data_IF_363844700163
#
_entry.id   IF_363844700163
#
_cell.length_a   1.000
_cell.length_b   1.000
_cell.length_c   1.000
_cell.angle_alpha   90.00
_cell.angle_beta   90.00
_cell.angle_gamma   90.00
#
_symmetry.space_group_name_H-M   'P 1'
#
loop_
_entity.id
_entity.type
_entity.pdbx_description
1 polymer ?
#
# COMPACT_ATOMS: atom_id res chain seq x y z
N UNK A 1 3.19 15.70 21.58
CA UNK A 1 3.66 16.30 20.07
C UNK A 1 4.44 15.31 19.94
N UNK A 2 3.62 14.33 18.71
CA UNK A 2 3.72 13.44 18.21
C UNK A 2 4.50 13.74 16.89
N UNK A 3 5.85 13.54 17.02
CA UNK A 3 6.38 14.20 15.31
C UNK A 3 6.14 12.85 14.84
N UNK A 4 5.47 13.36 13.53
CA UNK A 4 5.25 12.94 12.01
C UNK A 4 5.86 12.68 11.10
N UNK A 5 7.01 13.08 11.51
CA UNK A 5 8.11 12.95 10.58
C UNK A 5 8.50 11.33 10.09
N UNK A 6 7.84 10.44 9.65
CA UNK A 6 8.02 9.70 8.98
C UNK A 6 9.26 9.92 7.56
N UNK A 7 10.66 9.77 8.28
CA UNK A 7 11.48 10.34 7.33
C UNK A 7 11.96 9.43 5.47
N UNK A 8 11.41 8.27 5.83
CA UNK A 8 11.59 7.08 5.13
C UNK A 8 10.27 7.74 3.45
N UNK A 9 11.06 8.65 3.10
CA UNK A 9 10.35 9.07 1.53
C UNK A 9 11.05 7.49 0.49
N UNK A 10 9.57 7.01 0.18
CA UNK A 10 9.39 6.00 -0.92
C UNK A 10 10.61 5.69 -1.93
N UNK A 11 11.20 4.75 -1.39
CA UNK A 11 12.57 4.74 -2.11
C UNK A 11 12.46 4.83 -3.13
N UNK A 12 12.78 5.88 -4.40
CA UNK A 12 12.19 6.23 -5.83
C UNK A 12 13.31 5.12 -6.04
N UNK A 13 14.35 4.24 -6.31
CA UNK A 13 14.95 3.41 -6.29
C UNK A 13 14.35 2.12 -7.34
N UNK A 14 12.99 2.72 -7.65
CA UNK A 14 12.71 1.36 -8.17
C UNK A 14 12.86 1.64 -9.48
N UNK A 15 12.77 0.18 -10.51
CA UNK A 15 12.48 0.46 -11.45
C UNK A 15 11.50 0.24 -12.27
N UNK A 16 10.71 1.37 -13.26
CA UNK A 16 9.91 0.93 -13.78
C UNK A 16 8.82 -0.11 -13.47
N UNK A 17 7.86 -0.26 -13.33
CA UNK A 17 6.78 -1.62 -13.44
C UNK A 17 6.59 -1.60 -15.00
N UNK A 18 5.54 -2.52 -15.09
CA UNK A 18 4.95 -2.46 -16.86
C UNK A 18 3.89 -1.71 -16.90
N UNK A 19 3.51 -1.17 -16.05
CA UNK A 19 1.85 -0.29 -15.80
C UNK A 19 2.95 1.46 -15.86
N UNK A 20 3.77 1.55 -15.62
CA UNK A 20 4.59 2.77 -15.76
C UNK A 20 5.40 2.49 -16.79
N UNK A 21 5.50 1.58 -17.72
CA UNK A 21 6.53 2.02 -19.08
C UNK A 21 5.46 1.58 -19.62
N UNK A 22 4.07 1.32 -19.92
CA UNK A 22 2.69 1.39 -20.74
C UNK A 22 2.58 2.78 -20.65
N UNK A 23 2.56 3.55 -19.24
CA UNK A 23 2.15 4.64 -19.37
C UNK A 23 3.08 6.05 -20.68
N UNK A 24 4.56 5.58 -20.57
CA UNK A 24 5.34 5.97 -20.84
C UNK A 24 4.95 6.24 -22.26
N UNK A 25 4.80 4.34 -22.23
CA UNK A 25 4.38 4.27 -24.29
C UNK A 25 3.24 5.79 -24.85
N UNK A 26 2.61 5.50 -23.80
CA UNK A 26 1.01 6.61 -24.54
C UNK A 26 1.34 8.01 -24.27
N UNK A 27 2.12 8.52 -23.11
CA UNK A 27 2.15 9.80 -23.20
C UNK A 27 3.28 10.35 -24.42
N UNK A 28 4.40 9.45 -24.70
CA UNK A 28 4.85 9.67 -26.05
C UNK A 28 4.56 9.89 -27.35
N UNK A 29 3.48 9.28 -27.08
CA UNK A 29 2.63 9.25 -28.82
C UNK A 29 1.73 10.13 -28.53
N UNK A 30 1.70 10.62 -27.43
CA UNK A 30 0.91 11.82 -27.11
C UNK A 30 1.72 13.09 -27.40
N UNK A 31 2.90 12.63 -27.74
CA UNK A 31 4.00 14.16 -27.45
C UNK A 31 4.09 14.76 -26.61
N UNK A 32 3.98 13.86 -25.02
CA UNK A 32 4.39 14.94 -24.21
C UNK A 32 6.19 14.93 -23.87
N UNK A 33 6.33 16.03 -22.89
CA UNK A 33 7.58 15.81 -22.73
C UNK A 33 7.74 14.99 -22.10
N UNK A 34 9.24 14.97 -21.78
CA UNK A 34 9.89 13.70 -20.96
C UNK A 34 9.71 14.47 -19.27
N UNK A 35 9.81 16.01 -19.24
CA UNK A 35 10.22 16.29 -18.23
C UNK A 35 8.57 16.56 -17.42
N UNK A 36 7.30 16.80 -18.28
CA UNK A 36 6.18 16.73 -17.85
C UNK A 36 6.06 14.77 -17.26
N UNK A 37 6.00 14.12 -18.25
CA UNK A 37 6.29 12.41 -18.04
C UNK A 37 6.80 12.46 -16.80
N UNK A 38 8.18 12.55 -16.49
CA UNK A 38 8.83 12.85 -15.23
C UNK A 38 8.36 12.97 -14.43
N UNK A 39 7.35 14.78 -13.81
CA UNK A 39 6.72 14.80 -13.02
C UNK A 39 5.38 14.28 -12.72
N UNK A 40 5.04 13.38 -13.58
CA UNK A 40 3.79 12.79 -13.34
C UNK A 40 3.94 11.03 -13.18
N UNK A 41 5.31 10.57 -13.51
CA UNK A 41 5.23 9.08 -12.68
C UNK A 41 5.84 9.38 -11.71
N UNK A 42 6.58 10.82 -11.11
CA UNK A 42 7.67 10.92 -9.83
C UNK A 42 8.72 10.11 -10.40
N UNK A 43 9.26 10.19 -11.26
CA UNK A 43 10.56 9.66 -11.42
C UNK A 43 11.58 10.46 -12.15
N UNK A 44 13.24 10.38 -12.07
CA UNK A 44 13.96 10.78 -12.82
C UNK A 44 14.16 11.19 -14.16
N UNK A 45 14.14 12.48 -14.71
CA UNK A 45 14.35 12.45 -16.09
C UNK A 45 15.37 11.33 -16.39
N UNK A 46 16.52 10.94 -15.69
CA UNK A 46 17.43 10.07 -16.31
C UNK A 46 16.93 8.58 -16.39
N UNK A 47 15.46 8.08 -15.40
CA UNK A 47 15.32 6.87 -15.64
C UNK A 47 14.42 6.72 -16.85
N UNK A 48 13.63 7.94 -17.19
CA UNK A 48 13.05 8.03 -18.00
C UNK A 48 13.56 7.39 -19.37
N UNK A 49 14.98 8.31 -19.91
CA UNK A 49 16.01 7.86 -20.64
C UNK A 49 16.72 6.77 -20.84
N UNK A 50 16.95 6.24 -19.60
CA UNK A 50 17.36 5.00 -19.72
C UNK A 50 16.56 3.90 -19.96
N UNK A 51 15.26 4.12 -19.74
CA UNK A 51 14.11 3.36 -20.14
C UNK A 51 14.00 2.84 -21.86
N UNK A 52 13.63 4.60 -22.22
CA UNK A 52 13.49 4.80 -23.37
C UNK A 52 14.39 4.15 -24.23
N UNK A 53 15.78 4.51 -24.22
CA UNK A 53 16.76 3.33 -24.57
C UNK A 53 16.99 2.29 -24.51
N UNK A 54 16.20 1.58 -23.75
CA UNK A 54 16.10 0.16 -23.81
C UNK A 54 14.99 -0.57 -24.32
N UNK A 55 13.86 0.28 -24.45
CA UNK A 55 12.79 -0.45 -24.67
C UNK A 55 12.46 0.14 -26.38
N UNK A 56 13.64 1.04 -27.04
CA UNK A 56 13.00 1.85 -28.59
C UNK A 56 13.87 0.74 -29.22
N UNK A 57 12.84 0.07 -30.00
CA UNK A 57 13.27 -0.51 -31.62
C UNK A 57 12.98 0.26 -32.76
N UNK A 58 13.55 -0.60 -33.62
CA UNK A 58 13.25 -0.50 -35.24
C UNK A 58 11.64 -1.16 -35.67
N UNK A 59 10.87 -0.30 -36.26
CA UNK A 59 9.49 -0.70 -36.48
C UNK A 59 9.59 -0.76 -37.77
N UNK A 60 9.02 -1.49 -39.00
CA UNK A 60 8.45 -0.69 -40.24
C UNK A 60 7.05 -0.32 -40.21
N UNK A 61 6.68 0.72 -40.58
CA UNK A 61 5.17 1.35 -40.23
C UNK A 61 5.39 1.69 -42.13
N UNK A 62 3.60 1.24 -42.40
CA UNK A 62 4.05 1.97 -43.82
C UNK A 62 5.22 1.73 -45.18
N UNK A 63 6.20 0.40 -44.63
CA UNK A 63 6.96 0.20 -45.74
C UNK A 63 8.41 0.96 -45.08
N UNK A 64 8.36 2.04 -43.76
CA UNK A 64 9.43 3.09 -43.39
C UNK A 64 9.76 2.00 -42.19
N UNK A 65 11.34 2.51 -42.03
CA UNK A 65 11.80 2.01 -40.75
C UNK A 65 11.76 3.31 -39.89
N UNK A 66 11.09 3.00 -38.48
CA UNK A 66 10.62 4.13 -37.96
C UNK A 66 11.61 3.48 -36.45
N UNK A 67 12.31 4.35 -35.62
CA UNK A 67 12.34 4.30 -33.93
C UNK A 67 11.33 4.38 -33.56
N UNK A 68 10.85 3.33 -32.87
CA UNK A 68 9.42 3.47 -31.70
C UNK A 68 9.34 2.96 -30.16
N UNK A 69 9.47 3.85 -29.07
CA UNK A 69 9.26 2.86 -27.92
C UNK A 69 8.40 2.23 -27.87
N UNK A 70 8.73 1.17 -27.30
CA UNK A 70 7.68 -0.24 -26.85
C UNK A 70 7.99 -0.67 -25.63
N UNK A 71 6.79 -0.44 -24.74
CA UNK A 71 6.70 -0.96 -23.57
C UNK A 71 7.14 -2.49 -23.43
N UNK A 72 6.33 -3.60 -24.24
CA UNK A 72 6.63 -4.80 -24.10
C UNK A 72 8.57 -5.03 -24.44
N UNK A 73 8.73 -4.18 -25.32
CA UNK A 73 10.16 -4.40 -25.73
C UNK A 73 11.32 -4.22 -24.44
N UNK A 74 10.65 -2.77 -24.05
CA UNK A 74 11.25 -2.24 -22.61
C UNK A 74 11.21 -3.44 -21.55
N UNK A 75 10.17 -4.06 -21.19
CA UNK A 75 10.31 -5.13 -20.19
C UNK A 75 10.76 -6.07 -20.67
N UNK A 76 11.01 -6.52 -21.76
CA UNK A 76 11.14 -7.68 -21.80
C UNK A 76 13.03 -8.09 -22.13
N UNK A 77 13.87 -6.83 -22.36
CA UNK A 77 15.07 -6.33 -22.46
C UNK A 77 15.10 -6.05 -21.00
N UNK A 78 14.73 -5.52 -19.92
CA UNK A 78 14.60 -5.78 -18.62
C UNK A 78 14.74 -7.00 -17.61
N UNK A 79 14.17 -7.71 -18.41
CA UNK A 79 13.41 -9.23 -17.48
C UNK A 79 15.09 -9.95 -17.81
N UNK A 80 15.33 -9.86 -19.43
CA UNK A 80 16.60 -10.67 -19.51
C UNK A 80 18.26 -10.09 -19.36
N UNK A 81 18.30 -8.72 -19.31
CA UNK A 81 19.02 -7.86 -18.25
C UNK A 81 18.88 -8.78 -16.61
N UNK A 82 18.27 -8.97 -16.36
CA UNK A 82 17.81 -9.71 -14.59
C UNK A 82 18.15 -10.82 -14.34
N UNK A 83 17.81 -11.72 -15.34
CA UNK A 83 18.56 -13.21 -15.46
C UNK A 83 19.86 -13.30 -14.75
N UNK A 84 20.62 -12.75 -15.23
CA UNK A 84 21.66 -12.94 -14.05
C UNK A 84 22.10 -12.10 -12.79
N UNK A 85 20.89 -11.22 -12.49
CA UNK A 85 21.24 -10.29 -11.57
C UNK A 85 20.62 -11.04 -9.83
N UNK A 86 20.06 -11.94 -10.16
CA UNK A 86 19.89 -12.77 -8.98
C UNK A 86 21.05 -14.47 -9.05
N UNK A 87 21.23 -14.59 -7.65
CA UNK A 87 21.83 -15.77 -7.72
C UNK A 87 21.18 -16.96 -8.37
N UNK A 88 21.99 -17.89 -9.38
CA UNK A 88 21.71 -18.72 -10.01
C UNK A 88 21.28 -20.27 -9.22
N UNK A 89 20.06 -20.83 -8.45
CA UNK A 89 20.05 -21.44 -7.73
C UNK A 89 21.22 -22.91 -8.11
N UNK A 90 21.86 -22.98 -7.51
CA UNK A 90 23.05 -23.62 -6.89
C UNK A 90 22.97 -25.34 -6.90
N UNK A 91 21.67 -26.00 -7.34
CA UNK A 91 21.11 -27.06 -6.37
C UNK A 91 22.18 -28.26 -7.13
N UNK A 92 22.64 -28.29 -8.33
CA UNK A 92 23.27 -29.25 -9.07
C UNK A 92 24.75 -29.04 -8.48
N UNK A 93 25.26 -27.97 -8.29
CA UNK A 93 26.65 -28.15 -7.24
C UNK A 93 27.00 -27.83 -5.53
N UNK A 94 25.67 -28.37 -5.05
CA UNK A 94 25.66 -28.87 -3.68
C UNK A 94 24.66 -29.69 -3.36
N UNK A 95 24.46 -30.98 -5.06
CA UNK A 95 23.75 -31.91 -4.58
C UNK A 95 23.95 -33.27 -3.40
N UNK A 96 25.12 -33.40 -3.56
CA UNK A 96 25.79 -33.87 -1.94
C UNK A 96 25.06 -33.79 -0.68
N UNK A 97 24.91 -32.58 -0.39
CA UNK A 97 24.24 -31.37 0.59
C UNK A 97 22.84 -31.70 0.55
N UNK A 98 22.02 -31.60 -0.55
CA UNK A 98 20.89 -31.28 -0.77
C UNK A 98 20.30 -33.07 -0.07
N UNK A 99 20.72 -34.25 -1.07
CA UNK A 99 20.42 -35.60 -0.63
C UNK A 99 20.92 -35.86 0.78
N UNK A 100 21.90 -34.94 1.59
CA UNK A 100 21.64 -35.59 2.57
C UNK A 100 20.93 -34.98 3.60
N UNK A 101 20.18 -34.06 3.39
CA UNK A 101 19.41 -32.79 3.90
C UNK A 101 17.80 -33.83 3.66
N UNK A 102 17.79 -34.38 2.58
CA UNK A 102 16.32 -34.85 2.56
C UNK A 102 16.58 -36.33 3.09
N UNK A 103 17.96 -37.37 3.35
CA UNK A 103 18.02 -38.25 4.06
C UNK A 103 17.61 -37.89 5.13
N UNK A 104 18.38 -36.91 5.84
CA UNK A 104 17.85 -36.44 7.84
C UNK A 104 16.50 -36.13 7.77
N UNK A 105 15.74 -35.39 6.96
CA UNK A 105 14.47 -34.94 6.79
C UNK A 105 13.27 -36.21 7.18
N UNK A 106 13.78 -37.22 5.99
CA UNK A 106 12.58 -38.60 5.40
C UNK A 106 12.89 -39.09 6.38
N UNK A 107 14.58 -40.03 6.75
CA UNK A 107 14.50 -40.69 7.66
C UNK A 107 14.67 -40.29 9.24
N UNK A 108 15.20 -39.61 9.55
CA UNK A 108 15.36 -39.10 11.04
C UNK A 108 14.51 -38.43 11.69
N UNK A 109 13.49 -37.52 10.62
CA UNK A 109 12.05 -36.66 10.87
C UNK A 109 13.11 -35.41 11.19
N UNK A 110 14.16 -34.81 10.85
CA UNK A 110 14.90 -33.57 11.07
C UNK A 110 14.63 -32.32 10.88
N UNK A 111 14.37 -31.47 11.08
CA UNK A 111 14.18 -30.13 10.52
C UNK A 111 14.94 -29.72 9.95
N UNK A 112 14.98 -28.67 9.12
CA UNK A 112 16.06 -27.99 8.39
C UNK A 112 17.36 -27.15 9.15
N UNK A 113 16.50 -26.30 9.97
CA UNK A 113 17.37 -26.03 11.14
C UNK A 113 18.24 -27.03 12.17
N UNK A 114 17.73 -28.04 12.47
CA UNK A 114 18.55 -28.45 13.05
C UNK A 114 19.59 -29.52 12.34
N UNK A 115 19.15 -29.88 10.73
CA UNK A 115 19.86 -30.55 10.19
C UNK A 115 21.42 -29.48 9.62
N UNK A 116 21.00 -28.10 8.89
CA UNK A 116 22.06 -27.23 8.79
C UNK A 116 22.75 -27.00 9.91
N UNK A 117 22.47 -26.90 11.19
CA UNK A 117 22.45 -26.75 12.51
C UNK A 117 23.91 -27.72 13.14
N UNK A 118 23.43 -29.20 12.72
CA UNK A 118 24.10 -29.92 13.51
C UNK A 118 25.78 -30.26 11.95
N UNK A 119 25.14 -30.27 11.31
CA UNK A 119 26.20 -30.40 9.78
C UNK A 119 27.53 -29.00 9.84
N UNK A 120 26.93 -27.67 10.34
CA UNK A 120 27.88 -27.02 10.56
C UNK A 120 28.76 -27.26 11.73
N UNK A 121 28.18 -28.30 13.29
CA UNK A 121 28.84 -27.91 14.02
C UNK A 121 30.07 -29.01 13.94
N UNK A 122 29.80 -30.48 13.00
CA UNK A 122 30.18 -31.66 12.62
C UNK A 122 30.97 -30.93 11.50
N UNK A 123 31.17 -30.03 11.17
CA UNK A 123 32.26 -29.36 9.95
C UNK A 123 31.89 -30.71 8.72
N UNK A 124 30.49 -30.96 8.47
CA UNK A 124 30.36 -32.31 7.94
C UNK A 124 29.84 -31.72 6.16
N UNK A 125 30.56 -30.83 5.52
CA UNK A 125 30.49 -30.15 4.07
C UNK A 125 31.45 -28.58 4.64
N UNK A 126 31.55 -28.63 3.37
CA UNK A 126 32.22 -26.76 3.26
C UNK A 126 31.38 -25.86 3.22
N UNK A 127 31.89 -24.64 3.64
CA UNK A 127 30.35 -23.49 3.67
C UNK A 127 30.02 -23.17 2.01
N UNK A 128 30.69 -23.17 1.03
CA UNK A 128 30.14 -23.26 -0.08
C UNK A 128 29.59 -24.19 -0.67
N UNK A 129 29.48 -25.69 -0.09
CA UNK A 129 28.64 -26.55 -0.46
C UNK A 129 27.53 -26.79 0.38
N UNK A 130 27.32 -26.00 1.22
CA UNK A 130 26.02 -25.68 2.57
C UNK A 130 25.49 -24.34 1.95
N UNK A 131 23.79 -24.42 1.94
CA UNK A 131 23.05 -23.50 2.26
C UNK A 131 22.72 -23.13 3.62
N UNK A 132 21.71 -21.63 3.36
CA UNK A 132 21.06 -21.22 4.98
C UNK A 132 19.78 -22.01 5.00
N UNK A 133 18.94 -22.24 5.72
CA UNK A 133 18.20 -22.88 6.26
C UNK A 133 16.69 -22.10 6.04
N UNK A 134 16.72 -20.64 5.73
CA UNK A 134 15.98 -19.87 4.76
C UNK A 134 16.20 -20.58 3.34
N UNK A 135 17.02 -20.48 2.56
CA UNK A 135 17.14 -21.00 1.34
C UNK A 135 16.49 -22.73 1.01
N UNK A 136 16.57 -23.00 1.55
CA UNK A 136 16.70 -25.13 1.78
C UNK A 136 14.43 -24.45 1.86
N UNK A 137 14.02 -23.39 2.51
CA UNK A 137 12.76 -23.54 2.54
C UNK A 137 11.89 -23.19 1.29
N UNK A 138 12.93 -22.06 1.00
CA UNK A 138 12.75 -21.30 -0.23
C UNK A 138 12.77 -22.74 -1.04
N UNK A 139 13.85 -23.67 -1.25
CA UNK A 139 13.55 -24.73 -2.28
C UNK A 139 12.70 -25.67 -1.77
N UNK A 140 12.33 -25.97 -0.58
CA UNK A 140 10.33 -26.57 -0.75
C UNK A 140 9.56 -25.79 -1.57
N UNK A 141 8.96 -24.40 -1.19
CA UNK A 141 8.48 -23.73 -1.62
C UNK A 141 8.12 -23.78 -2.96
N UNK A 142 9.45 -23.73 -3.53
CA UNK A 142 9.32 -24.26 -5.23
C UNK A 142 9.46 -25.67 -5.70
N UNK A 143 9.47 -26.18 -4.99
CA UNK A 143 9.21 -27.86 -5.29
C UNK A 143 10.39 -28.39 -5.99
N UNK A 144 11.60 -27.92 -5.71
CA UNK A 144 12.52 -28.60 -5.96
C UNK A 144 13.40 -29.25 -5.33
N UNK A 145 12.89 -29.66 -3.95
CA UNK A 145 13.48 -30.87 -3.24
C UNK A 145 12.35 -31.67 -3.32
N UNK A 146 13.02 -33.37 -2.87
CA UNK A 146 11.92 -34.24 -2.96
C UNK A 146 11.54 -34.60 -1.51
N UNK A 147 11.30 -33.31 -1.02
CA UNK A 147 11.14 -33.17 0.10
C UNK A 147 9.67 -32.50 0.10
N UNK A 148 8.93 -33.04 0.87
CA UNK A 148 7.00 -32.38 1.05
C UNK A 148 6.93 -31.08 2.28
N UNK A 149 6.12 -30.03 2.05
CA UNK A 149 5.97 -29.55 3.79
C UNK A 149 5.70 -30.40 4.65
N UNK A 150 4.83 -31.48 4.36
CA UNK A 150 4.36 -32.48 5.22
C UNK A 150 5.08 -33.26 6.09
N UNK A 151 6.61 -33.56 5.12
CA UNK A 151 7.19 -34.48 6.04
C UNK A 151 8.32 -33.26 6.82
N UNK A 152 7.75 -32.18 7.58
CA UNK A 152 8.77 -31.19 8.22
C UNK A 152 7.75 -31.47 9.75
N UNK A 153 8.61 -31.02 10.86
CA UNK A 153 7.19 -31.39 11.94
C UNK A 153 6.73 -29.82 12.08
N UNK A 154 7.30 -28.84 11.53
CA UNK A 154 6.89 -28.00 12.32
C UNK A 154 5.96 -26.72 10.99
N UNK A 155 6.33 -27.72 10.08
CA UNK A 155 5.73 -26.59 8.76
C UNK A 155 4.35 -26.04 8.51
N UNK A 156 3.59 -27.78 8.42
CA UNK A 156 1.53 -27.89 9.10
C UNK A 156 1.36 -27.65 10.04
N UNK A 157 2.12 -27.03 11.48
CA UNK A 157 1.71 -26.90 12.62
C UNK A 157 1.38 -24.98 12.63
N UNK A 158 2.52 -24.70 11.76
CA UNK A 158 2.54 -23.18 12.13
C UNK A 158 1.62 -22.38 11.39
N UNK A 159 0.05 -22.05 12.17
CA UNK A 159 -0.81 -21.10 11.65
C UNK A 159 -0.19 -20.08 10.75
N UNK A 160 -0.11 -19.71 9.32
CA UNK A 160 -0.09 -18.84 8.95
C UNK A 160 -1.16 -17.06 9.47
N UNK A 161 -0.25 -16.54 9.81
CA UNK A 161 -0.77 -15.15 9.84
C UNK A 161 -1.93 -14.95 8.87
N UNK A 162 -3.00 -15.01 8.75
CA UNK A 162 -3.82 -13.96 8.20
C UNK A 162 -3.48 -12.48 7.70
N UNK A 163 -2.50 -11.96 6.93
CA UNK A 163 -2.56 -11.15 5.82
C UNK A 163 -4.27 -9.99 6.29
N UNK A 164 -4.42 -9.19 7.35
CA UNK A 164 -5.52 -8.94 7.60
C UNK A 164 -5.63 -7.45 6.44
N UNK A 165 -6.07 -7.55 5.31
CA UNK A 165 -5.67 -6.05 4.90
C UNK A 165 -7.15 -5.03 5.78
N UNK A 166 -7.32 -4.07 6.27
CA UNK A 166 -7.95 -3.42 7.05
C UNK A 166 -8.17 -2.56 5.87
N UNK A 167 -9.05 -3.17 4.87
CA UNK A 167 -9.95 -1.98 3.59
C UNK A 167 -10.64 -1.37 5.04
N UNK A 168 -10.63 -0.21 4.90
CA UNK A 168 -11.54 0.80 5.24
C UNK A 168 -12.76 1.05 4.84
N UNK A 169 -13.84 -0.29 5.90
CA UNK A 169 -15.38 -0.32 5.76
C UNK A 169 -15.72 0.58 5.32
N UNK A 170 -15.16 2.19 5.93
CA UNK A 170 -16.34 3.49 6.03
C UNK A 170 -15.93 4.44 5.10
N UNK A 171 -16.77 4.71 4.43
CA UNK A 171 -17.04 6.16 3.61
C UNK A 171 -16.87 7.38 4.59
N UNK A 172 -16.03 7.83 4.30
CA UNK A 172 -15.66 9.02 5.64
C UNK A 172 -16.29 10.45 4.67
N UNK A 173 -16.40 10.58 3.77
CA UNK A 173 -17.36 11.58 3.43
C UNK A 173 -16.19 12.58 2.63
N UNK A 174 -16.25 13.97 2.35
CA UNK A 174 -16.02 14.85 1.78
C UNK A 174 -14.82 15.92 3.33
N UNK A 175 -13.59 15.31 3.62
CA UNK A 175 -12.69 16.24 3.95
C UNK A 175 -13.09 17.66 4.50
N UNK A 176 -13.05 18.58 5.89
CA UNK A 176 -13.40 19.29 6.01
C UNK A 176 -12.38 20.34 4.97
N UNK A 177 -11.34 20.23 5.05
CA UNK A 177 -9.93 20.63 3.93
C UNK A 177 -10.69 21.10 2.52
N UNK A 178 -11.61 20.66 2.06
CA UNK A 178 -11.86 20.81 0.79
C UNK A 178 -13.56 21.29 0.77
N UNK A 179 -13.92 22.17 2.14
CA UNK A 179 -15.01 23.19 2.19
C UNK A 179 -14.41 24.64 0.58
N UNK A 180 -15.38 25.36 0.74
CA UNK A 180 -15.80 26.69 -0.04
C UNK A 180 -14.82 27.16 0.61
N UNK A 181 -13.42 27.73 0.04
CA UNK A 181 -13.10 28.74 0.50
C UNK A 181 -13.79 30.39 1.07
N UNK A 182 -15.18 30.61 0.61
CA UNK A 182 -15.65 31.55 0.59
C UNK A 182 -16.48 30.97 2.68
N UNK A 183 -16.57 30.29 2.80
CA UNK A 183 -16.96 29.74 4.29
C UNK A 183 -15.46 30.14 5.40
N UNK A 184 -14.35 30.63 4.62
CA UNK A 184 -13.15 30.77 5.66
C UNK A 184 -13.24 32.06 5.93
N UNK A 185 -13.83 33.00 4.73
CA UNK A 185 -13.91 34.79 5.12
C UNK A 185 -15.22 34.96 6.58
N UNK A 186 -16.13 34.51 6.71
CA UNK A 186 -17.11 34.59 7.92
C UNK A 186 -17.70 35.78 7.28
N UNK A 187 -17.65 35.93 5.79
CA UNK A 187 -18.86 37.01 5.44
C UNK A 187 -19.88 37.34 5.49
N UNK A 188 -20.38 35.60 5.28
CA UNK A 188 -21.79 35.11 5.12
C UNK A 188 -22.41 34.14 6.81
N UNK A 189 -23.58 34.79 7.09
CA UNK A 189 -24.43 34.02 7.54
C UNK A 189 -25.09 32.63 7.49
N UNK A 190 -24.45 31.52 8.32
CA UNK A 190 -25.59 29.96 8.02
C UNK A 190 -24.63 29.02 7.76
N UNK A 191 -23.19 29.35 8.17
CA UNK A 191 -22.51 28.05 8.05
C UNK A 191 -21.87 27.90 9.70
N UNK A 192 -22.10 26.18 9.82
CA UNK A 192 -22.31 25.70 11.02
C UNK A 192 -20.84 24.56 11.44
N UNK A 193 -20.49 25.14 12.50
CA UNK A 193 -19.02 23.84 12.70
C UNK A 193 -19.82 23.01 13.91
N UNK A 194 -19.71 21.91 13.53
CA UNK A 194 -20.45 20.95 14.68
C UNK A 194 -18.67 20.25 15.24
N UNK A 195 -19.05 20.08 16.79
CA UNK A 195 -17.73 18.89 17.44
C UNK A 195 -18.90 18.52 18.08
N UNK A 196 -18.31 17.40 19.03
CA UNK A 196 -18.46 16.50 20.05
C UNK A 196 -18.00 16.18 20.82
N UNK A 197 -18.49 16.83 22.29
CA UNK A 197 -18.17 16.54 23.43
C UNK A 197 -18.08 15.70 24.24
N UNK A 198 -17.48 14.74 24.22
CA UNK A 198 -17.56 13.43 25.12
C UNK A 198 -16.78 13.36 26.89
N UNK A 199 -18.07 13.44 27.99
CA UNK A 199 -17.59 13.14 29.22
C UNK A 199 -16.52 12.12 29.37
N UNK A 200 -15.84 11.81 30.64
CA UNK A 200 -14.43 11.20 31.24
C UNK A 200 -15.67 9.75 31.36
N UNK A 201 -16.86 9.98 31.55
CA UNK A 201 -16.89 8.06 31.74
C UNK A 201 -17.65 7.29 30.67
N UNK A 202 -18.11 6.20 31.30
CA UNK A 202 -18.20 4.91 29.94
C UNK A 202 -18.85 5.34 28.87
N UNK A 203 -18.35 4.66 27.94
CA UNK A 203 -19.06 4.53 26.48
C UNK A 203 -19.99 4.69 26.10
N UNK A 204 -21.22 4.69 27.29
CA UNK A 204 -22.44 4.67 27.37
C UNK A 204 -23.56 6.16 27.76
N UNK A 205 -22.45 6.99 27.90
CA UNK A 205 -22.52 8.22 28.20
C UNK A 205 -23.44 8.91 26.93
N UNK A 206 -24.30 10.17 27.52
CA UNK A 206 -24.68 11.46 26.68
C UNK A 206 -23.36 11.77 25.82
N UNK A 207 -23.26 12.23 24.61
CA UNK A 207 -22.40 13.61 24.57
C UNK A 207 -23.32 14.94 23.91
N UNK A 208 -22.61 15.93 24.24
CA UNK A 208 -22.70 17.29 23.47
C UNK A 208 -22.35 17.59 21.89
N UNK A 209 -23.30 18.05 21.49
CA UNK A 209 -23.01 18.13 20.38
C UNK A 209 -23.40 19.95 20.21
N UNK A 210 -21.74 20.75 20.27
CA UNK A 210 -21.69 21.74 19.94
C UNK A 210 -21.69 22.59 18.56
N UNK A 211 -22.70 23.07 18.01
CA UNK A 211 -22.82 24.09 16.88
C UNK A 211 -22.06 25.33 17.07
N UNK A 212 -21.10 25.97 16.20
CA UNK A 212 -20.06 27.44 16.40
C UNK A 212 -21.03 27.79 14.86
N UNK A 213 -21.79 28.79 14.87
CA UNK A 213 -21.94 29.58 13.72
C UNK A 213 -20.72 30.60 13.26
N UNK A 214 -20.15 30.57 12.14
CA UNK A 214 -18.88 31.21 11.85
C UNK A 214 -18.83 32.59 11.86
N UNK A 215 -19.90 33.79 11.30
CA UNK A 215 -19.61 34.57 11.13
C UNK A 215 -20.39 35.36 12.74
N UNK A 216 -21.45 34.93 13.16
CA UNK A 216 -22.09 35.67 14.40
C UNK A 216 -21.40 35.10 15.69
N UNK A 217 -20.95 33.87 15.50
CA UNK A 217 -20.27 33.25 17.16
C UNK A 217 -21.13 32.55 17.49
N UNK A 218 -22.43 32.82 17.25
CA UNK A 218 -23.61 31.89 17.59
C UNK A 218 -23.53 29.95 18.03
N UNK A 219 -23.51 30.03 19.25
CA UNK A 219 -23.04 29.01 20.03
C UNK A 219 -24.42 28.06 20.59
N UNK A 220 -24.62 27.04 20.25
CA UNK A 220 -25.80 25.96 20.59
C UNK A 220 -25.13 24.80 20.62
N UNK A 221 -25.98 24.19 21.91
CA UNK A 221 -25.19 23.35 22.75
C UNK A 221 -26.54 22.07 22.72
N UNK A 222 -26.59 21.05 21.91
CA UNK A 222 -27.65 19.89 22.04
C UNK A 222 -27.53 18.33 22.83
N UNK A 223 -27.51 18.06 23.34
CA UNK A 223 -27.79 16.70 24.19
C UNK A 223 -28.09 16.02 23.53
N UNK A 224 -27.10 14.46 23.06
CA UNK A 224 -27.04 13.39 21.88
C UNK A 224 -27.45 12.47 22.85
N UNK A 225 -28.03 11.22 22.08
CA UNK A 225 -27.61 9.84 23.25
C UNK A 225 -26.13 9.85 23.26
N UNK A 226 -25.67 9.09 21.64
CA UNK A 226 -24.66 9.28 21.85
C UNK A 226 -23.62 9.30 20.39
N UNK A 227 -22.01 9.32 20.44
CA UNK A 227 -21.44 9.88 19.40
C UNK A 227 -21.99 9.17 17.90
N UNK A 228 -22.43 8.41 18.09
CA UNK A 228 -22.73 7.38 16.84
C UNK A 228 -23.74 8.41 15.55
N UNK A 229 -23.06 8.44 14.71
CA UNK A 229 -23.73 9.21 13.27
C UNK A 229 -25.23 9.36 13.01
N UNK A 230 -25.97 8.03 13.49
CA UNK A 230 -27.32 8.06 13.34
C UNK A 230 -27.98 9.07 14.45
N UNK A 231 -26.89 9.01 15.78
CA UNK A 231 -27.88 9.72 16.95
C UNK A 231 -27.58 11.19 16.67
N UNK A 232 -26.94 11.37 16.13
CA UNK A 232 -25.88 13.25 16.00
C UNK A 232 -26.96 13.41 14.80
N UNK A 233 -27.41 12.81 13.86
CA UNK A 233 -27.93 13.11 12.46
C UNK A 233 -29.72 13.11 12.95
N UNK A 234 -30.29 12.45 13.65
CA UNK A 234 -31.79 12.32 14.63
C UNK A 234 -31.70 13.46 15.07
N UNK A 235 -30.74 14.03 16.42
CA UNK A 235 -30.36 15.04 17.18
C UNK A 235 -30.66 16.20 16.65
N UNK A 236 -29.75 16.53 15.30
CA UNK A 236 -29.45 17.94 14.26
C UNK A 236 -31.26 17.93 13.65
N UNK A 237 -31.97 16.39 12.98
CA UNK A 237 -32.98 17.06 12.40
C UNK A 237 -34.01 17.30 13.43
N UNK A 238 -34.21 17.31 14.86
CA UNK A 238 -35.09 17.40 15.76
C UNK A 238 -34.78 19.00 15.99
N UNK A 239 -33.46 18.97 16.52
CA UNK A 239 -33.16 20.49 16.40
C UNK A 239 -33.55 21.76 15.00
N UNK A 240 -33.30 20.98 14.02
CA UNK A 240 -34.04 22.10 13.15
C UNK A 240 -35.46 21.88 12.61
N UNK A 241 -36.01 20.98 13.06
CA UNK A 241 -37.36 20.89 13.11
C UNK A 241 -38.26 21.87 13.83
N UNK A 242 -37.40 22.08 15.08
CA UNK A 242 -38.00 23.86 15.98
C UNK A 242 -38.34 24.71 15.47
N UNK A 243 -37.27 24.93 14.09
CA UNK A 243 -37.67 26.54 13.27
C UNK A 243 -38.28 25.84 11.98
N UNK A 244 -39.34 25.02 11.98
CA UNK A 244 -39.79 24.81 10.54
C UNK A 244 -40.80 25.65 9.58
N UNK A 245 -40.93 26.94 10.80
CA UNK A 245 -41.99 27.46 10.59
C UNK A 245 -41.22 29.00 10.32
N UNK A 246 -39.55 28.94 10.07
CA UNK A 246 -38.95 30.18 9.74
C UNK A 246 -38.34 29.49 8.04
N UNK A 247 -37.69 30.04 7.35
CA UNK A 247 -36.77 29.75 6.18
C UNK A 247 -35.44 29.21 6.52
N UNK A 248 -35.64 27.72 6.41
CA UNK A 248 -34.07 26.53 7.33
C UNK A 248 -33.04 27.29 6.17
N UNK A 249 -33.21 27.78 4.88
CA UNK A 249 -32.25 28.16 4.39
C UNK A 249 -31.39 29.39 4.81
N UNK A 250 -32.24 30.39 5.74
CA UNK A 250 -32.12 31.51 5.96
C UNK A 250 -31.15 31.34 7.29
N UNK A 251 -31.21 30.17 7.83
CA UNK A 251 -31.07 29.80 9.30
C UNK A 251 -29.39 28.95 9.24
N UNK A 252 -29.75 27.56 8.35
CA UNK A 252 -28.40 26.61 8.17
C UNK A 252 -28.28 26.40 6.52
N UNK A 253 -26.64 27.36 6.04
CA UNK A 253 -26.94 27.01 5.15
C UNK A 253 -25.91 25.47 4.96
N UNK A 254 -24.82 25.45 6.21
CA UNK A 254 -24.25 24.07 5.98
C UNK A 254 -23.61 23.52 6.79
N UNK A 255 -23.74 22.26 7.78
CA UNK A 255 -23.17 22.09 9.01
C UNK A 255 -21.61 20.87 8.49
N UNK A 256 -20.51 21.48 9.13
CA UNK A 256 -19.85 20.73 8.58
C UNK A 256 -19.06 19.92 10.07
N UNK A 257 -18.59 18.73 10.13
CA UNK A 257 -17.94 18.04 11.01
C UNK A 257 -16.60 17.32 11.23
N UNK A 258 -15.63 17.15 11.59
CA UNK A 258 -14.59 16.54 11.75
C UNK A 258 -14.22 14.84 11.26
#
# INVERSE_FOLDING_TARGET
MDYNNHNTTLRTNKHLNFEERFYLEKRIVLGDSIAAISRSLGRSRTTIYTELKRGTVIQIRQGKSQLVYLADSGQATYERQRVGSFNTMRIGAIESFINWIESKTLVDHWSFDAAVGYAKHKGLFMRNEMVCTKTLYNYLHKGVLGIKAIDLPLVVRRSQRKSISRKYKRELGKSIELRDPNIETREEFGHWELDTVRGTKDKTDHVLISLLERKSRLYVALRCPSARATDVKETLHAWLNTFKDVNLACLCKTITAD
#
